data_IF_444268443351
#
_entry.id   IF_444268443351
#
_cell.length_a   1.000
_cell.length_b   1.000
_cell.length_c   1.000
_cell.angle_alpha   90.00
_cell.angle_beta   90.00
_cell.angle_gamma   90.00
#
_symmetry.space_group_name_H-M   'P 1'
#
loop_
_entity.id
_entity.type
_entity.pdbx_description
1 polymer ?
2 non-polymer ?
3 non-polymer ?
4 water ?
#
# COMPACT_ATOMS: atom_id res chain seq x y z
N UNK A 21 19.46 -31.58 7.02
CA UNK A 21 20.38 -30.45 7.31
C UNK A 21 19.65 -29.26 7.92
N UNK A 22 18.38 -29.05 7.53
CA UNK A 22 17.55 -27.86 7.87
C UNK A 22 17.36 -27.72 9.38
N UNK A 23 17.61 -26.54 9.93
CA UNK A 23 17.51 -26.27 11.38
C UNK A 23 16.08 -25.92 11.76
N UNK A 24 15.71 -26.16 13.01
CA UNK A 24 14.46 -25.62 13.62
C UNK A 24 14.62 -24.11 13.77
N UNK A 25 13.58 -23.34 13.43
CA UNK A 25 13.58 -21.87 13.58
C UNK A 25 13.62 -21.53 15.06
N UNK A 26 14.42 -20.54 15.47
CA UNK A 26 14.44 -20.11 16.86
C UNK A 26 13.14 -19.43 17.20
N UNK A 27 12.69 -19.65 18.43
CA UNK A 27 11.46 -19.01 18.94
C UNK A 27 11.86 -17.62 19.44
N UNK A 28 11.16 -16.58 19.02
CA UNK A 28 11.50 -15.20 19.45
C UNK A 28 11.19 -15.11 20.96
N UNK A 29 12.11 -14.50 21.70
CA UNK A 29 12.04 -14.39 23.18
C UNK A 29 10.76 -13.60 23.50
N UNK A 30 9.98 -14.14 24.42
CA UNK A 30 8.73 -13.49 24.86
C UNK A 30 8.38 -13.84 26.28
N UNK A 31 7.11 -13.72 26.60
CA UNK A 31 6.53 -13.96 27.93
C UNK A 31 6.56 -15.47 28.18
N UNK A 32 6.86 -15.94 29.41
CA UNK A 32 6.92 -17.38 29.64
C UNK A 32 5.61 -18.14 29.39
N UNK A 33 4.48 -17.47 29.59
CA UNK A 33 3.12 -18.05 29.40
C UNK A 33 2.57 -17.62 28.03
N UNK A 34 2.69 -16.33 27.72
CA UNK A 34 1.92 -15.72 26.62
C UNK A 34 2.77 -15.54 25.37
N UNK A 35 4.01 -16.01 25.35
CA UNK A 35 4.88 -15.85 24.16
C UNK A 35 4.96 -14.40 23.70
N UNK A 36 4.73 -14.14 22.42
CA UNK A 36 4.93 -12.79 21.84
C UNK A 36 3.63 -11.99 21.86
N UNK A 37 2.57 -12.49 22.50
CA UNK A 37 1.22 -11.83 22.40
C UNK A 37 1.29 -10.37 22.89
N UNK A 38 1.87 -10.10 24.05
CA UNK A 38 1.86 -8.72 24.60
C UNK A 38 2.77 -7.83 23.73
N UNK A 39 3.95 -8.34 23.36
CA UNK A 39 4.94 -7.52 22.61
C UNK A 39 4.40 -7.14 21.24
N UNK A 40 3.67 -8.04 20.58
CA UNK A 40 3.09 -7.78 19.24
C UNK A 40 1.89 -6.84 19.31
N UNK A 41 1.10 -6.90 20.38
CA UNK A 41 0.04 -5.91 20.62
C UNK A 41 0.67 -4.54 20.87
N UNK A 42 1.63 -4.46 21.78
CA UNK A 42 2.21 -3.15 22.20
C UNK A 42 3.04 -2.49 21.11
N UNK A 43 3.91 -3.25 20.45
CA UNK A 43 4.84 -2.65 19.48
C UNK A 43 5.35 -3.71 18.50
N UNK A 44 4.53 -4.09 17.51
CA UNK A 44 4.92 -5.15 16.60
C UNK A 44 6.19 -4.81 15.81
N UNK A 45 6.28 -3.56 15.37
CA UNK A 45 7.41 -3.17 14.49
C UNK A 45 8.75 -3.28 15.22
N UNK A 46 8.78 -2.83 16.48
CA UNK A 46 10.02 -2.99 17.26
C UNK A 46 10.28 -4.47 17.54
N UNK A 47 9.20 -5.20 17.78
CA UNK A 47 9.32 -6.65 18.04
C UNK A 47 9.93 -7.37 16.82
N UNK A 48 9.45 -7.03 15.63
CA UNK A 48 10.03 -7.62 14.39
C UNK A 48 11.52 -7.30 14.29
N UNK A 49 11.91 -6.04 14.52
CA UNK A 49 13.32 -5.62 14.44
C UNK A 49 14.14 -6.35 15.49
N UNK A 50 13.61 -6.48 16.71
CA UNK A 50 14.34 -7.27 17.75
C UNK A 50 14.46 -8.72 17.29
N UNK A 51 13.40 -9.28 16.72
CA UNK A 51 13.45 -10.71 16.34
C UNK A 51 14.64 -10.94 15.40
N UNK A 52 14.80 -10.06 14.43
CA UNK A 52 15.91 -10.24 13.46
C UNK A 52 17.25 -10.07 14.20
N UNK A 53 17.36 -9.00 14.98
CA UNK A 53 18.66 -8.69 15.66
C UNK A 53 19.09 -9.85 16.56
N UNK A 54 18.18 -10.38 17.35
CA UNK A 54 18.57 -11.39 18.38
C UNK A 54 18.46 -12.84 17.90
N UNK A 55 17.62 -13.10 16.89
CA UNK A 55 17.35 -14.51 16.53
C UNK A 55 17.66 -14.87 15.07
N UNK A 56 17.87 -13.86 14.23
CA UNK A 56 18.27 -14.17 12.86
C UNK A 56 17.22 -13.91 11.80
N UNK A 57 17.46 -14.45 10.60
CA UNK A 57 16.61 -14.10 9.43
C UNK A 57 15.42 -15.04 9.22
N UNK A 58 15.37 -16.15 9.95
CA UNK A 58 14.17 -17.04 9.90
C UNK A 58 13.80 -17.37 11.35
N UNK A 59 12.65 -16.88 11.80
CA UNK A 59 12.27 -17.04 13.22
C UNK A 59 10.83 -17.53 13.33
N UNK A 60 10.44 -17.90 14.55
CA UNK A 60 9.02 -18.23 14.75
C UNK A 60 8.49 -17.46 15.97
N UNK A 61 7.26 -17.00 15.83
CA UNK A 61 6.60 -16.25 16.92
C UNK A 61 5.59 -17.21 17.55
N UNK A 62 5.70 -17.31 18.86
CA UNK A 62 4.86 -18.27 19.60
C UNK A 62 3.80 -17.49 20.33
N UNK A 63 2.58 -18.02 20.30
CA UNK A 63 1.48 -17.44 21.09
C UNK A 63 1.35 -18.26 22.36
N UNK A 64 0.52 -17.76 23.23
CA UNK A 64 0.28 -18.47 24.47
C UNK A 64 -1.11 -18.10 24.93
N UNK A 65 -1.74 -18.93 25.76
CA UNK A 65 -1.17 -20.23 26.12
C UNK A 65 -1.03 -21.21 24.96
N UNK A 66 -0.30 -22.33 25.15
CA UNK A 66 -0.12 -23.32 24.08
C UNK A 66 -1.44 -23.76 23.45
N UNK A 67 -1.48 -23.81 22.13
CA UNK A 67 -2.67 -24.27 21.42
C UNK A 67 -3.53 -23.14 20.92
N UNK A 68 -3.28 -21.91 21.37
CA UNK A 68 -4.19 -20.83 20.92
C UNK A 68 -4.05 -20.72 19.40
N UNK A 69 -2.80 -20.67 18.97
CA UNK A 69 -2.51 -20.50 17.53
C UNK A 69 -1.19 -21.20 17.24
N UNK A 70 -1.10 -21.74 16.05
CA UNK A 70 0.18 -22.32 15.64
C UNK A 70 1.24 -21.23 15.58
N UNK A 71 2.49 -21.67 15.73
CA UNK A 71 3.62 -20.72 15.60
C UNK A 71 3.59 -20.08 14.21
N UNK A 72 3.92 -18.79 14.16
CA UNK A 72 3.97 -18.05 12.87
C UNK A 72 5.43 -17.84 12.55
N UNK A 73 5.81 -18.17 11.32
CA UNK A 73 7.25 -18.09 10.97
C UNK A 73 7.52 -16.72 10.39
N UNK A 74 8.71 -16.20 10.36
CA UNK A 74 8.94 -14.92 9.65
C UNK A 74 10.25 -15.07 8.87
N UNK A 75 10.32 -14.42 7.72
CA UNK A 75 11.51 -14.53 6.81
C UNK A 75 11.97 -13.12 6.55
N UNK A 76 13.21 -12.78 6.93
CA UNK A 76 13.66 -11.37 6.89
C UNK A 76 14.81 -11.11 5.90
N UNK A 77 15.42 -12.15 5.37
CA UNK A 77 16.51 -11.94 4.38
C UNK A 77 15.93 -11.61 3.00
N UNK A 78 16.67 -10.85 2.22
CA UNK A 78 16.29 -10.53 0.84
C UNK A 78 16.19 -11.86 0.07
N UNK A 79 17.11 -12.79 0.31
CA UNK A 79 17.11 -14.10 -0.39
C UNK A 79 15.85 -14.88 -0.04
N UNK A 80 15.47 -14.86 1.24
CA UNK A 80 14.29 -15.58 1.72
C UNK A 80 13.03 -14.95 1.14
N UNK A 81 12.96 -13.62 1.09
CA UNK A 81 11.77 -12.95 0.56
C UNK A 81 11.61 -13.32 -0.92
N UNK A 82 12.72 -13.31 -1.67
CA UNK A 82 12.69 -13.70 -3.11
C UNK A 82 12.23 -15.15 -3.23
N UNK A 83 12.65 -16.01 -2.33
CA UNK A 83 12.29 -17.45 -2.37
C UNK A 83 10.80 -17.64 -2.14
N UNK A 84 10.24 -16.96 -1.13
CA UNK A 84 8.83 -17.10 -0.73
C UNK A 84 7.91 -16.44 -1.78
N UNK A 85 8.24 -15.25 -2.26
CA UNK A 85 7.32 -14.49 -3.13
C UNK A 85 7.50 -14.88 -4.58
N UNK A 86 8.65 -15.42 -4.98
CA UNK A 86 8.98 -15.62 -6.42
C UNK A 86 9.44 -17.07 -6.68
N UNK A 87 10.61 -17.45 -6.21
CA UNK A 87 11.28 -18.69 -6.69
C UNK A 87 10.38 -19.88 -6.41
N UNK A 88 9.85 -19.98 -5.20
CA UNK A 88 9.00 -21.12 -4.74
C UNK A 88 7.58 -20.64 -4.46
N UNK A 89 7.11 -19.65 -5.23
CA UNK A 89 5.81 -18.99 -4.95
C UNK A 89 4.67 -20.00 -4.87
N UNK A 90 4.70 -21.06 -5.71
CA UNK A 90 3.66 -22.08 -5.70
C UNK A 90 3.48 -22.80 -4.37
N UNK A 91 4.54 -22.86 -3.54
CA UNK A 91 4.47 -23.50 -2.21
C UNK A 91 3.99 -22.53 -1.12
N UNK A 92 3.86 -21.24 -1.40
CA UNK A 92 3.48 -20.25 -0.37
C UNK A 92 2.22 -19.53 -0.85
N UNK A 93 1.06 -19.95 -0.35
CA UNK A 93 -0.27 -19.55 -0.84
C UNK A 93 -0.91 -18.50 0.05
N UNK A 94 -1.94 -17.88 -0.49
CA UNK A 94 -2.78 -16.92 0.25
C UNK A 94 -3.88 -17.66 1.02
N UNK A 95 -3.46 -18.57 1.90
CA UNK A 95 -4.42 -19.44 2.62
C UNK A 95 -4.56 -19.03 4.08
N UNK A 96 -3.84 -18.01 4.51
CA UNK A 96 -4.03 -17.43 5.87
C UNK A 96 -5.51 -17.07 6.09
N UNK A 97 -5.95 -17.19 7.33
CA UNK A 97 -7.36 -16.89 7.74
C UNK A 97 -7.73 -15.47 7.31
N UNK A 98 -6.84 -14.47 7.48
CA UNK A 98 -7.20 -13.05 7.16
C UNK A 98 -7.59 -12.90 5.69
N UNK A 99 -7.08 -13.75 4.78
CA UNK A 99 -7.49 -13.64 3.36
C UNK A 99 -8.96 -14.02 3.23
N UNK A 100 -9.40 -15.03 3.95
CA UNK A 100 -10.78 -15.48 3.89
C UNK A 100 -11.70 -14.41 4.45
N UNK A 101 -11.27 -13.71 5.50
CA UNK A 101 -12.09 -12.57 6.01
C UNK A 101 -12.15 -11.46 4.96
N UNK A 102 -11.06 -11.16 4.25
CA UNK A 102 -11.12 -10.19 3.16
C UNK A 102 -12.08 -10.69 2.08
N UNK A 103 -12.01 -11.95 1.65
CA UNK A 103 -12.93 -12.47 0.62
C UNK A 103 -14.39 -12.26 1.10
N UNK A 104 -14.62 -12.46 2.39
CA UNK A 104 -16.01 -12.38 2.90
C UNK A 104 -16.47 -10.94 2.84
N UNK A 105 -15.55 -9.98 2.92
CA UNK A 105 -15.94 -8.55 2.97
C UNK A 105 -15.95 -7.88 1.58
N UNK A 106 -15.02 -8.26 0.71
CA UNK A 106 -14.93 -7.57 -0.62
C UNK A 106 -15.07 -8.52 -1.80
N UNK A 107 -15.34 -9.78 -1.57
CA UNK A 107 -15.35 -10.69 -2.71
C UNK A 107 -13.95 -11.21 -3.03
N UNK A 108 -13.88 -12.18 -3.92
CA UNK A 108 -12.62 -12.89 -4.23
C UNK A 108 -11.96 -12.32 -5.50
N UNK A 109 -11.65 -11.04 -5.46
CA UNK A 109 -10.95 -10.32 -6.53
C UNK A 109 -9.45 -10.56 -6.56
N UNK A 110 -8.73 -9.69 -7.25
CA UNK A 110 -7.40 -10.03 -7.82
C UNK A 110 -6.45 -10.30 -6.65
N UNK A 111 -6.60 -9.60 -5.53
CA UNK A 111 -5.59 -9.75 -4.45
C UNK A 111 -5.74 -11.09 -3.73
N UNK A 112 -6.96 -11.63 -3.61
CA UNK A 112 -7.22 -12.81 -2.79
C UNK A 112 -7.37 -14.09 -3.61
N UNK A 113 -7.64 -14.01 -4.91
CA UNK A 113 -8.02 -15.23 -5.67
C UNK A 113 -6.77 -16.08 -5.98
N UNK A 114 -6.96 -17.36 -6.23
CA UNK A 114 -5.87 -18.32 -6.42
C UNK A 114 -6.25 -19.27 -7.53
N UNK A 115 -5.27 -20.04 -8.01
CA UNK A 115 -5.47 -21.16 -8.97
C UNK A 115 -6.19 -20.61 -10.21
N UNK A 116 -7.13 -21.36 -10.81
CA UNK A 116 -7.74 -21.01 -12.12
C UNK A 116 -8.54 -19.72 -12.03
N UNK A 117 -9.17 -19.48 -10.88
CA UNK A 117 -9.97 -18.25 -10.62
C UNK A 117 -9.06 -17.05 -10.81
N UNK A 118 -7.89 -17.06 -10.18
CA UNK A 118 -6.88 -15.98 -10.32
C UNK A 118 -6.40 -15.84 -11.75
N UNK A 119 -6.13 -16.94 -12.44
CA UNK A 119 -5.58 -16.82 -13.82
C UNK A 119 -6.61 -16.17 -14.75
N UNK A 120 -7.90 -16.48 -14.60
CA UNK A 120 -8.92 -15.79 -15.40
C UNK A 120 -8.94 -14.30 -15.08
N UNK A 121 -8.87 -13.94 -13.79
CA UNK A 121 -8.93 -12.50 -13.44
C UNK A 121 -7.67 -11.77 -13.97
N UNK A 122 -6.53 -12.43 -13.89
CA UNK A 122 -5.27 -11.78 -14.33
C UNK A 122 -5.29 -11.53 -15.83
N UNK A 123 -5.79 -12.54 -16.56
CA UNK A 123 -5.84 -12.39 -18.04
C UNK A 123 -6.77 -11.23 -18.40
N UNK A 124 -7.83 -11.06 -17.63
CA UNK A 124 -8.86 -10.02 -17.98
C UNK A 124 -8.42 -8.63 -17.51
N UNK A 125 -7.71 -8.55 -16.38
CA UNK A 125 -7.36 -7.23 -15.76
C UNK A 125 -5.95 -6.73 -16.13
N UNK A 126 -5.01 -7.66 -16.38
CA UNK A 126 -3.65 -7.13 -16.68
C UNK A 126 -3.68 -6.12 -17.84
N UNK A 127 -4.43 -6.35 -18.95
CA UNK A 127 -4.50 -5.36 -20.01
C UNK A 127 -4.90 -3.94 -19.59
N UNK A 128 -5.66 -3.82 -18.50
CA UNK A 128 -6.11 -2.49 -18.03
C UNK A 128 -4.93 -1.74 -17.40
N UNK A 129 -3.81 -2.43 -17.10
CA UNK A 129 -2.71 -1.83 -16.30
C UNK A 129 -1.42 -1.86 -17.14
N UNK A 130 -1.56 -1.78 -18.44
CA UNK A 130 -0.38 -1.53 -19.33
C UNK A 130 0.18 -0.16 -18.96
N UNK A 131 1.47 0.05 -19.19
CA UNK A 131 2.09 1.37 -18.89
C UNK A 131 1.35 2.48 -19.65
N UNK A 132 0.98 2.20 -20.90
CA UNK A 132 0.35 3.25 -21.73
C UNK A 132 -1.04 3.60 -21.17
N UNK A 133 -1.79 2.58 -20.77
CA UNK A 133 -3.14 2.84 -20.22
C UNK A 133 -3.02 3.64 -18.92
N UNK A 134 -2.13 3.17 -18.05
CA UNK A 134 -1.95 3.89 -16.74
C UNK A 134 -1.50 5.33 -16.98
N UNK A 135 -0.60 5.53 -17.93
CA UNK A 135 -0.14 6.90 -18.27
C UNK A 135 -1.26 7.83 -18.69
N UNK A 136 -2.32 7.25 -19.24
CA UNK A 136 -3.45 8.08 -19.69
C UNK A 136 -4.16 8.75 -18.53
N UNK A 137 -3.84 8.33 -17.31
CA UNK A 137 -4.52 8.88 -16.12
C UNK A 137 -3.74 10.07 -15.55
N UNK A 138 -2.64 10.42 -16.20
CA UNK A 138 -1.77 11.51 -15.70
C UNK A 138 -2.58 12.80 -15.51
N UNK A 139 -3.45 13.15 -16.47
CA UNK A 139 -4.21 14.40 -16.34
C UNK A 139 -5.16 14.38 -15.15
N UNK A 140 -5.76 13.22 -14.80
CA UNK A 140 -6.64 13.08 -13.62
C UNK A 140 -5.80 13.35 -12.34
N UNK A 141 -4.62 12.75 -12.27
CA UNK A 141 -3.73 12.96 -11.10
C UNK A 141 -3.35 14.43 -11.00
N UNK A 142 -2.88 15.01 -12.10
CA UNK A 142 -2.42 16.41 -12.16
C UNK A 142 -3.56 17.30 -11.70
N UNK A 143 -4.75 17.09 -12.25
CA UNK A 143 -5.96 17.90 -11.93
C UNK A 143 -6.31 17.80 -10.44
N UNK A 144 -6.26 16.58 -9.86
CA UNK A 144 -6.58 16.43 -8.41
C UNK A 144 -5.50 17.12 -7.58
N UNK A 145 -4.24 17.02 -7.97
CA UNK A 145 -3.15 17.66 -7.21
C UNK A 145 -3.26 19.18 -7.29
N UNK A 146 -3.67 19.72 -8.44
CA UNK A 146 -3.92 21.18 -8.56
C UNK A 146 -5.06 21.56 -7.62
N UNK A 147 -6.11 20.74 -7.53
CA UNK A 147 -7.25 21.01 -6.62
C UNK A 147 -6.83 21.02 -5.15
N UNK A 148 -5.95 20.10 -4.77
CA UNK A 148 -5.39 20.08 -3.38
C UNK A 148 -4.55 21.34 -3.12
N UNK A 149 -3.72 21.73 -4.06
CA UNK A 149 -2.92 22.96 -3.95
C UNK A 149 -3.83 24.18 -3.73
N UNK A 150 -4.95 24.27 -4.44
CA UNK A 150 -5.91 25.40 -4.34
C UNK A 150 -6.49 25.37 -2.93
N UNK A 151 -6.92 24.21 -2.44
CA UNK A 151 -7.45 24.00 -1.07
C UNK A 151 -6.40 24.47 -0.05
N UNK A 152 -5.13 24.08 -0.24
CA UNK A 152 -4.10 24.43 0.78
C UNK A 152 -3.81 25.93 0.79
N UNK A 153 -3.81 26.59 -0.36
CA UNK A 153 -3.59 28.06 -0.44
C UNK A 153 -4.68 28.74 0.35
N UNK A 154 -5.85 28.08 0.42
CA UNK A 154 -7.06 28.58 1.11
C UNK A 154 -7.06 28.40 2.61
N UNK A 155 -6.09 27.73 3.22
CA UNK A 155 -6.12 27.43 4.66
C UNK A 155 -5.60 28.68 5.35
N UNK A 156 -6.48 29.43 6.09
CA UNK A 156 -6.06 30.66 6.74
C UNK A 156 -4.79 30.50 7.59
N UNK A 157 -4.66 29.38 8.31
CA UNK A 157 -3.56 29.12 9.25
C UNK A 157 -2.34 28.46 8.63
N UNK A 158 -2.44 28.03 7.37
CA UNK A 158 -1.28 27.43 6.67
C UNK A 158 -0.85 26.11 7.25
N UNK A 159 -1.68 25.41 8.04
CA UNK A 159 -1.29 24.17 8.77
C UNK A 159 -2.10 22.98 8.30
N UNK A 160 -1.46 21.81 8.17
CA UNK A 160 -2.18 20.55 7.84
C UNK A 160 -1.63 19.43 8.72
N UNK A 161 -2.35 18.33 8.70
CA UNK A 161 -1.92 17.03 9.23
C UNK A 161 -1.84 16.10 8.01
N UNK A 162 -0.62 15.68 7.65
CA UNK A 162 -0.39 15.06 6.32
C UNK A 162 -1.04 13.68 6.20
N UNK A 163 -1.11 12.89 7.25
CA UNK A 163 -1.79 11.56 7.19
C UNK A 163 -3.23 11.77 6.72
N UNK A 164 -3.93 12.67 7.38
CA UNK A 164 -5.34 12.90 7.02
C UNK A 164 -5.48 13.50 5.61
N UNK A 165 -4.62 14.46 5.31
CA UNK A 165 -4.76 15.12 3.99
C UNK A 165 -4.51 14.11 2.87
N UNK A 166 -3.49 13.27 3.05
CA UNK A 166 -3.15 12.34 1.94
C UNK A 166 -4.16 11.19 1.91
N UNK A 167 -4.77 10.86 3.05
CA UNK A 167 -5.83 9.83 3.00
C UNK A 167 -6.95 10.34 2.09
N UNK A 168 -7.27 11.62 2.21
CA UNK A 168 -8.40 12.17 1.42
C UNK A 168 -7.99 12.26 -0.06
N UNK A 169 -6.80 12.79 -0.29
CA UNK A 169 -6.30 13.00 -1.68
C UNK A 169 -6.18 11.66 -2.45
N UNK A 170 -5.57 10.68 -1.80
CA UNK A 170 -5.34 9.39 -2.49
C UNK A 170 -6.67 8.73 -2.84
N UNK A 171 -7.67 8.86 -1.98
CA UNK A 171 -8.98 8.26 -2.35
C UNK A 171 -9.60 9.05 -3.51
N UNK A 172 -9.45 10.37 -3.48
CA UNK A 172 -10.01 11.13 -4.63
C UNK A 172 -9.32 10.73 -5.94
N UNK A 173 -8.01 10.53 -5.89
CA UNK A 173 -7.25 10.18 -7.13
C UNK A 173 -7.75 8.80 -7.61
N UNK A 174 -7.80 7.83 -6.71
CA UNK A 174 -8.19 6.49 -7.21
C UNK A 174 -9.68 6.53 -7.62
N UNK A 175 -10.49 7.30 -6.89
CA UNK A 175 -11.90 7.43 -7.26
C UNK A 175 -12.08 8.06 -8.64
N UNK A 176 -11.28 9.08 -8.95
CA UNK A 176 -11.39 9.76 -10.27
C UNK A 176 -11.05 8.79 -11.38
N UNK A 177 -10.04 8.00 -11.11
CA UNK A 177 -9.64 7.07 -12.17
C UNK A 177 -10.66 5.94 -12.35
N UNK A 178 -11.26 5.48 -11.24
CA UNK A 178 -12.26 4.40 -11.34
C UNK A 178 -13.59 4.95 -11.87
N UNK A 179 -13.99 6.12 -11.39
CA UNK A 179 -15.37 6.58 -11.69
C UNK A 179 -15.46 7.88 -12.49
N UNK A 180 -14.33 8.50 -12.79
CA UNK A 180 -14.31 9.76 -13.53
C UNK A 180 -15.17 10.86 -12.94
N UNK A 181 -16.14 11.36 -13.73
CA UNK A 181 -16.98 12.52 -13.32
C UNK A 181 -17.82 12.17 -12.09
N UNK A 182 -18.10 10.87 -11.84
CA UNK A 182 -18.94 10.40 -10.69
C UNK A 182 -18.09 10.26 -9.41
N UNK A 183 -16.83 10.64 -9.42
CA UNK A 183 -16.06 10.54 -8.15
C UNK A 183 -16.69 11.40 -7.04
N UNK A 184 -17.11 12.61 -7.37
CA UNK A 184 -17.57 13.52 -6.29
C UNK A 184 -18.84 13.00 -5.66
N UNK A 185 -19.72 12.41 -6.47
CA UNK A 185 -21.03 11.96 -5.95
C UNK A 185 -20.90 10.73 -5.05
N UNK A 186 -19.86 9.92 -5.22
CA UNK A 186 -19.76 8.65 -4.46
C UNK A 186 -18.67 8.74 -3.40
N UNK A 187 -17.88 9.80 -3.42
CA UNK A 187 -16.72 9.92 -2.49
C UNK A 187 -17.11 9.76 -1.02
N UNK A 188 -18.09 10.55 -0.56
CA UNK A 188 -18.42 10.54 0.88
C UNK A 188 -18.70 9.12 1.37
N UNK A 189 -19.54 8.40 0.63
CA UNK A 189 -19.93 7.01 1.03
C UNK A 189 -18.66 6.14 1.08
N UNK A 190 -17.85 6.15 0.01
CA UNK A 190 -16.67 5.24 0.02
C UNK A 190 -15.75 5.66 1.18
N UNK A 191 -15.53 6.97 1.33
CA UNK A 191 -14.60 7.49 2.35
C UNK A 191 -15.02 6.99 3.74
N UNK A 192 -16.32 6.94 3.97
CA UNK A 192 -16.84 6.54 5.31
C UNK A 192 -16.89 5.03 5.46
N UNK A 193 -17.28 4.31 4.41
CA UNK A 193 -17.55 2.87 4.53
C UNK A 193 -16.33 1.96 4.28
N UNK A 194 -15.55 2.29 3.26
CA UNK A 194 -14.40 1.41 2.91
C UNK A 194 -13.48 1.17 4.11
N UNK A 195 -13.05 2.20 4.87
CA UNK A 195 -12.16 1.94 6.00
C UNK A 195 -12.78 1.05 7.10
N UNK A 196 -14.10 1.13 7.24
CA UNK A 196 -14.76 0.34 8.31
C UNK A 196 -14.78 -1.13 7.92
N UNK A 197 -15.01 -1.34 6.63
CA UNK A 197 -15.06 -2.73 6.16
C UNK A 197 -13.66 -3.33 6.31
N UNK A 198 -12.60 -2.60 5.93
CA UNK A 198 -11.22 -3.15 5.99
C UNK A 198 -10.89 -3.50 7.45
N UNK A 199 -11.21 -2.57 8.36
CA UNK A 199 -10.89 -2.79 9.80
C UNK A 199 -11.58 -4.06 10.30
N UNK A 200 -12.86 -4.23 9.95
CA UNK A 200 -13.64 -5.40 10.42
C UNK A 200 -12.98 -6.69 9.93
N UNK A 201 -12.68 -6.74 8.63
CA UNK A 201 -12.10 -7.97 8.05
C UNK A 201 -10.70 -8.25 8.59
N UNK A 202 -9.86 -7.22 8.69
CA UNK A 202 -8.43 -7.47 9.05
C UNK A 202 -8.38 -7.79 10.54
N UNK A 203 -9.15 -7.08 11.36
CA UNK A 203 -9.16 -7.38 12.82
C UNK A 203 -9.74 -8.79 13.04
N UNK A 204 -10.83 -9.16 12.36
CA UNK A 204 -11.40 -10.54 12.42
C UNK A 204 -10.30 -11.50 11.97
N UNK A 205 -9.61 -11.13 10.90
CA UNK A 205 -8.66 -12.01 10.20
C UNK A 205 -7.50 -12.39 11.07
N UNK A 206 -7.05 -11.47 11.91
CA UNK A 206 -5.86 -11.69 12.73
C UNK A 206 -6.25 -12.20 14.11
N UNK A 207 -7.55 -12.29 14.43
CA UNK A 207 -7.95 -12.68 15.81
C UNK A 207 -8.00 -14.19 15.84
N UNK A 208 -7.45 -14.84 16.88
CA UNK A 208 -7.50 -16.29 17.00
C UNK A 208 -8.89 -16.84 17.33
N UNK A 209 -9.71 -16.03 17.99
CA UNK A 209 -11.10 -16.41 18.31
C UNK A 209 -12.00 -15.37 17.63
N UNK A 210 -13.03 -15.81 16.88
CA UNK A 210 -14.04 -14.89 16.30
C UNK A 210 -15.44 -15.52 16.23
N UNK A 211 -16.46 -14.64 16.24
CA UNK A 211 -17.88 -15.01 16.02
C UNK A 211 -18.07 -15.33 14.53
N UNK A 212 -19.03 -16.19 14.18
CA UNK A 212 -19.57 -16.21 12.83
C UNK A 212 -20.18 -14.84 12.53
N UNK A 213 -20.00 -14.40 11.28
CA UNK A 213 -20.60 -13.10 10.87
C UNK A 213 -22.13 -13.19 10.89
N UNK A 214 -22.69 -14.40 10.92
CA UNK A 214 -24.15 -14.61 10.92
C UNK A 214 -24.74 -14.29 12.30
N UNK A 215 -23.91 -14.25 13.33
CA UNK A 215 -24.43 -13.86 14.66
C UNK A 215 -24.89 -12.39 14.59
N UNK A 216 -26.10 -12.01 15.04
CA UNK A 216 -26.49 -10.59 15.05
C UNK A 216 -25.88 -9.73 16.15
N UNK A 217 -24.58 -9.81 16.35
CA UNK A 217 -23.94 -8.93 17.34
C UNK A 217 -23.97 -7.48 16.84
N UNK A 218 -23.79 -6.44 17.69
CA UNK A 218 -23.75 -5.07 17.18
C UNK A 218 -22.68 -4.86 16.10
N UNK A 219 -21.51 -5.47 16.30
CA UNK A 219 -20.40 -5.28 15.33
C UNK A 219 -20.76 -5.92 13.98
N UNK A 220 -21.35 -7.11 14.05
CA UNK A 220 -21.73 -7.80 12.80
C UNK A 220 -22.87 -7.02 12.11
N UNK A 221 -23.84 -6.55 12.89
CA UNK A 221 -24.96 -5.77 12.32
C UNK A 221 -24.41 -4.49 11.67
N UNK A 222 -23.47 -3.83 12.34
CA UNK A 222 -22.88 -2.55 11.84
C UNK A 222 -22.12 -2.87 10.55
N UNK A 223 -21.31 -3.93 10.56
CA UNK A 223 -20.55 -4.35 9.36
C UNK A 223 -21.48 -4.70 8.18
N UNK A 224 -22.56 -5.43 8.43
CA UNK A 224 -23.49 -5.87 7.38
C UNK A 224 -24.16 -4.63 6.77
N UNK A 225 -24.53 -3.62 7.58
CA UNK A 225 -25.11 -2.34 7.06
C UNK A 225 -24.10 -1.60 6.17
N UNK A 226 -22.86 -1.49 6.62
CA UNK A 226 -21.77 -0.77 5.91
C UNK A 226 -21.50 -1.45 4.57
N UNK A 227 -21.38 -2.78 4.60
CA UNK A 227 -21.09 -3.62 3.41
C UNK A 227 -22.23 -3.43 2.43
N UNK A 228 -23.49 -3.54 2.89
CA UNK A 228 -24.68 -3.38 2.04
C UNK A 228 -24.71 -2.00 1.37
N UNK A 229 -24.37 -0.94 2.11
CA UNK A 229 -24.38 0.45 1.56
C UNK A 229 -23.35 0.55 0.45
N UNK A 230 -22.13 0.11 0.75
CA UNK A 230 -21.04 0.24 -0.25
C UNK A 230 -21.31 -0.68 -1.44
N UNK A 231 -21.81 -1.89 -1.23
CA UNK A 231 -22.09 -2.84 -2.34
C UNK A 231 -23.14 -2.22 -3.29
N UNK A 232 -24.17 -1.58 -2.75
CA UNK A 232 -25.28 -1.03 -3.57
C UNK A 232 -24.76 0.13 -4.41
N UNK A 233 -23.94 0.97 -3.80
CA UNK A 233 -23.30 2.08 -4.55
C UNK A 233 -22.48 1.49 -5.72
N UNK A 234 -21.61 0.54 -5.41
CA UNK A 234 -20.74 0.01 -6.49
C UNK A 234 -21.63 -0.62 -7.58
N UNK A 235 -22.61 -1.40 -7.16
CA UNK A 235 -23.45 -2.13 -8.14
C UNK A 235 -24.14 -1.14 -9.09
N UNK A 236 -24.53 0.02 -8.57
CA UNK A 236 -25.25 1.01 -9.37
C UNK A 236 -24.34 1.66 -10.40
N UNK A 237 -23.16 2.09 -9.98
CA UNK A 237 -22.16 2.66 -10.94
C UNK A 237 -21.82 1.64 -12.01
N UNK A 238 -21.55 0.43 -11.58
CA UNK A 238 -21.17 -0.63 -12.53
C UNK A 238 -22.32 -0.83 -13.53
N UNK A 239 -23.54 -1.01 -13.01
CA UNK A 239 -24.66 -1.31 -13.94
C UNK A 239 -24.80 -0.14 -14.92
N UNK A 240 -24.52 1.08 -14.46
CA UNK A 240 -24.63 2.29 -15.31
C UNK A 240 -23.64 2.24 -16.48
N UNK A 241 -22.46 1.68 -16.27
CA UNK A 241 -21.42 1.63 -17.34
C UNK A 241 -21.52 0.35 -18.16
N UNK A 242 -22.46 -0.55 -17.84
CA UNK A 242 -22.51 -1.86 -18.54
C UNK A 242 -22.97 -1.69 -19.99
N UNK A 243 -23.42 -0.50 -20.33
CA UNK A 243 -23.87 -0.24 -21.72
C UNK A 243 -22.65 -0.23 -22.63
N UNK A 244 -21.49 0.08 -22.04
CA UNK A 244 -20.27 0.18 -22.87
C UNK A 244 -19.75 -1.25 -23.14
N UNK A 253 -4.77 6.96 -25.01
CA UNK A 253 -5.66 7.89 -25.75
C UNK A 253 -6.93 8.14 -24.95
N UNK A 254 -7.79 7.12 -24.88
CA UNK A 254 -9.11 7.24 -24.22
C UNK A 254 -8.97 7.65 -22.75
N UNK A 255 -9.83 8.55 -22.30
CA UNK A 255 -9.82 8.91 -20.88
C UNK A 255 -10.83 8.05 -20.13
N UNK A 256 -11.14 6.87 -20.68
CA UNK A 256 -12.19 6.04 -20.07
C UNK A 256 -11.79 5.65 -18.65
N UNK A 257 -12.78 5.67 -17.77
CA UNK A 257 -12.53 5.32 -16.36
C UNK A 257 -12.27 3.83 -16.24
N UNK A 258 -11.71 3.41 -15.10
CA UNK A 258 -11.31 1.98 -14.96
C UNK A 258 -12.52 1.03 -14.86
N UNK A 259 -13.64 1.47 -14.29
CA UNK A 259 -14.81 0.51 -14.29
C UNK A 259 -15.28 0.31 -15.70
N UNK A 260 -15.24 1.36 -16.49
CA UNK A 260 -15.62 1.21 -17.92
C UNK A 260 -14.67 0.19 -18.57
N UNK A 261 -13.38 0.30 -18.29
CA UNK A 261 -12.43 -0.70 -18.81
C UNK A 261 -12.73 -2.10 -18.27
N UNK A 262 -13.15 -2.20 -16.99
CA UNK A 262 -13.43 -3.52 -16.40
C UNK A 262 -14.68 -4.10 -17.09
N UNK A 263 -15.67 -3.25 -17.28
CA UNK A 263 -16.91 -3.69 -17.97
C UNK A 263 -16.54 -4.19 -19.38
N UNK A 264 -15.58 -3.55 -20.02
CA UNK A 264 -15.19 -3.91 -21.41
C UNK A 264 -14.18 -5.06 -21.44
N UNK A 265 -13.70 -5.48 -20.28
CA UNK A 265 -12.68 -6.54 -20.26
C UNK A 265 -13.21 -7.81 -20.93
N UNK A 266 -12.33 -8.50 -21.65
CA UNK A 266 -12.71 -9.77 -22.27
C UNK A 266 -11.67 -10.18 -23.29
N UNK A 267 -11.73 -11.44 -23.70
CA UNK A 267 -10.82 -11.93 -24.76
C UNK A 267 -11.41 -13.17 -25.42
N UNK A 268 -10.71 -13.72 -26.41
CA UNK A 268 -11.28 -14.86 -27.18
C UNK A 268 -11.44 -16.09 -26.30
N UNK A 269 -10.73 -16.16 -25.18
CA UNK A 269 -10.77 -17.38 -24.35
C UNK A 269 -11.59 -17.16 -23.08
N UNK A 270 -11.65 -15.93 -22.60
CA UNK A 270 -12.34 -15.65 -21.33
C UNK A 270 -13.45 -14.66 -21.64
N UNK A 271 -14.64 -15.05 -21.30
CA UNK A 271 -15.76 -14.10 -21.44
C UNK A 271 -15.64 -12.96 -20.44
N UNK A 272 -16.57 -12.05 -20.53
CA UNK A 272 -16.51 -10.84 -19.68
C UNK A 272 -16.76 -11.15 -18.19
N UNK A 273 -16.42 -10.18 -17.33
CA UNK A 273 -16.72 -10.29 -15.89
C UNK A 273 -18.21 -10.11 -15.69
N UNK A 274 -18.77 -10.90 -14.79
CA UNK A 274 -20.20 -10.74 -14.42
C UNK A 274 -20.33 -9.65 -13.35
N UNK A 275 -21.55 -9.33 -12.95
CA UNK A 275 -21.78 -8.25 -11.99
C UNK A 275 -21.01 -8.50 -10.69
N UNK A 276 -21.04 -9.72 -10.15
CA UNK A 276 -20.34 -10.06 -8.88
C UNK A 276 -18.83 -9.84 -9.08
N UNK A 277 -18.31 -10.29 -10.20
CA UNK A 277 -16.86 -10.16 -10.51
C UNK A 277 -16.46 -8.69 -10.70
N UNK A 278 -17.29 -7.89 -11.38
CA UNK A 278 -17.01 -6.45 -11.54
C UNK A 278 -16.95 -5.79 -10.16
N UNK A 279 -17.89 -6.13 -9.28
CA UNK A 279 -17.92 -5.52 -7.94
C UNK A 279 -16.63 -5.88 -7.20
N UNK A 280 -16.24 -7.16 -7.26
CA UNK A 280 -15.08 -7.60 -6.44
C UNK A 280 -13.83 -6.89 -6.93
N UNK A 281 -13.68 -6.68 -8.24
CA UNK A 281 -12.46 -5.96 -8.70
C UNK A 281 -12.51 -4.47 -8.36
N UNK A 282 -13.68 -3.81 -8.49
CA UNK A 282 -13.77 -2.39 -8.10
C UNK A 282 -13.43 -2.26 -6.63
N UNK A 283 -13.94 -3.14 -5.79
CA UNK A 283 -13.69 -3.00 -4.33
C UNK A 283 -12.19 -3.20 -4.02
N UNK A 284 -11.56 -4.16 -4.69
CA UNK A 284 -10.12 -4.43 -4.34
C UNK A 284 -9.22 -3.33 -4.87
N UNK A 285 -9.57 -2.71 -6.00
CA UNK A 285 -8.76 -1.56 -6.48
C UNK A 285 -8.84 -0.40 -5.46
N UNK A 286 -10.06 -0.15 -4.97
CA UNK A 286 -10.20 0.91 -3.93
C UNK A 286 -9.39 0.52 -2.70
N UNK A 287 -9.59 -0.69 -2.21
CA UNK A 287 -8.96 -1.07 -0.91
C UNK A 287 -7.46 -1.13 -1.06
N UNK A 288 -7.02 -1.75 -2.14
CA UNK A 288 -5.56 -1.93 -2.31
C UNK A 288 -4.88 -0.62 -2.70
N UNK A 289 -5.62 0.31 -3.29
CA UNK A 289 -4.96 1.53 -3.81
C UNK A 289 -5.15 2.77 -2.95
N UNK A 290 -6.02 2.70 -1.95
CA UNK A 290 -6.30 3.95 -1.21
C UNK A 290 -5.23 4.20 -0.12
N UNK A 291 -5.27 3.45 0.97
CA UNK A 291 -4.44 3.79 2.14
C UNK A 291 -2.95 3.52 1.86
N UNK A 292 -2.70 2.58 0.98
CA UNK A 292 -1.29 2.28 0.62
C UNK A 292 -0.61 3.55 0.08
N UNK A 293 -1.18 4.12 -0.98
CA UNK A 293 -0.58 5.32 -1.59
C UNK A 293 -0.61 6.49 -0.60
N UNK A 294 -1.70 6.57 0.15
CA UNK A 294 -1.82 7.68 1.12
C UNK A 294 -0.61 7.69 2.08
N UNK A 295 -0.25 6.50 2.54
CA UNK A 295 0.83 6.41 3.56
C UNK A 295 2.16 6.84 2.92
N UNK A 296 2.39 6.37 1.69
CA UNK A 296 3.63 6.75 1.00
C UNK A 296 3.69 8.26 0.81
N UNK A 297 2.56 8.84 0.36
CA UNK A 297 2.54 10.30 0.10
C UNK A 297 2.75 11.08 1.41
N UNK A 298 2.05 10.66 2.47
CA UNK A 298 2.14 11.44 3.73
C UNK A 298 3.58 11.48 4.25
N UNK A 299 4.21 10.30 4.28
CA UNK A 299 5.57 10.24 4.86
C UNK A 299 6.64 10.77 3.90
N UNK A 300 6.46 10.66 2.60
CA UNK A 300 7.42 11.34 1.70
C UNK A 300 7.43 12.84 2.04
N UNK A 301 6.23 13.42 2.13
CA UNK A 301 6.15 14.88 2.40
C UNK A 301 6.69 15.18 3.80
N UNK A 302 6.35 14.34 4.77
CA UNK A 302 6.80 14.61 6.15
C UNK A 302 8.34 14.52 6.22
N UNK A 303 8.89 13.53 5.52
CA UNK A 303 10.36 13.42 5.49
C UNK A 303 10.95 14.67 4.81
N UNK A 304 10.36 15.11 3.70
CA UNK A 304 10.92 16.35 3.08
C UNK A 304 10.78 17.55 4.04
N UNK A 305 9.71 17.55 4.83
CA UNK A 305 9.45 18.68 5.74
C UNK A 305 10.51 18.69 6.85
N UNK A 306 11.05 17.53 7.18
CA UNK A 306 12.10 17.41 8.24
C UNK A 306 13.51 17.45 7.63
N UNK A 307 13.63 17.44 6.31
CA UNK A 307 14.96 17.40 5.64
C UNK A 307 15.05 18.48 4.56
N UNK A 308 15.38 19.74 4.94
CA UNK A 308 15.34 20.86 3.98
C UNK A 308 16.26 20.75 2.77
N UNK A 309 17.40 20.09 2.97
CA UNK A 309 18.36 19.96 1.85
C UNK A 309 17.73 19.07 0.78
N UNK A 310 17.12 17.98 1.24
CA UNK A 310 16.46 17.08 0.28
C UNK A 310 15.25 17.77 -0.32
N UNK A 311 14.51 18.53 0.49
CA UNK A 311 13.37 19.31 -0.06
C UNK A 311 13.86 20.31 -1.12
N UNK A 312 14.99 20.99 -0.90
CA UNK A 312 15.56 21.97 -1.88
C UNK A 312 15.85 21.21 -3.18
N UNK A 313 16.42 20.02 -3.08
CA UNK A 313 16.78 19.26 -4.31
C UNK A 313 15.52 18.93 -5.13
N UNK A 314 14.47 18.45 -4.45
CA UNK A 314 13.22 18.10 -5.17
C UNK A 314 12.59 19.38 -5.76
N UNK A 315 12.64 20.47 -5.01
CA UNK A 315 12.04 21.75 -5.48
C UNK A 315 12.77 22.21 -6.75
N UNK A 316 14.10 22.17 -6.70
CA UNK A 316 14.89 22.64 -7.87
C UNK A 316 14.54 21.79 -9.08
N UNK A 317 14.39 20.48 -8.88
CA UNK A 317 14.08 19.56 -10.00
C UNK A 317 12.67 19.85 -10.54
N UNK A 318 11.68 19.93 -9.67
CA UNK A 318 10.29 20.26 -10.06
C UNK A 318 10.26 21.64 -10.74
N UNK A 319 11.00 22.62 -10.24
CA UNK A 319 10.99 23.99 -10.84
C UNK A 319 11.59 23.92 -12.25
N UNK A 320 12.67 23.17 -12.43
CA UNK A 320 13.31 23.06 -13.76
C UNK A 320 12.31 22.43 -14.73
N UNK A 321 11.67 21.34 -14.36
CA UNK A 321 10.78 20.55 -15.25
C UNK A 321 9.46 21.29 -15.55
N UNK A 322 8.83 21.90 -14.55
CA UNK A 322 7.44 22.44 -14.64
C UNK A 322 7.46 23.96 -14.76
N UNK A 323 8.63 24.59 -14.63
CA UNK A 323 8.79 26.05 -14.73
C UNK A 323 8.34 26.78 -13.50
N UNK A 324 8.52 26.17 -12.33
CA UNK A 324 8.43 26.91 -11.06
C UNK A 324 6.99 27.14 -10.61
N UNK A 325 6.83 27.84 -9.47
CA UNK A 325 5.51 28.16 -8.95
C UNK A 325 4.66 28.84 -10.03
N UNK A 326 3.41 28.38 -10.17
CA UNK A 326 2.44 28.86 -11.17
C UNK A 326 2.67 28.23 -12.54
N UNK A 327 3.55 27.23 -12.58
CA UNK A 327 3.94 26.61 -13.84
C UNK A 327 2.98 25.54 -14.29
N UNK A 328 3.46 24.70 -15.21
CA UNK A 328 2.55 23.81 -15.99
C UNK A 328 2.22 22.54 -15.22
N UNK A 329 1.15 21.89 -15.63
CA UNK A 329 0.79 20.54 -15.16
C UNK A 329 1.88 19.57 -15.57
N UNK A 330 2.22 18.62 -14.66
CA UNK A 330 3.05 17.49 -15.03
C UNK A 330 2.26 16.51 -15.90
N UNK A 331 3.02 15.74 -16.67
CA UNK A 331 2.50 14.74 -17.64
C UNK A 331 3.13 13.39 -17.34
N UNK A 332 2.63 12.33 -17.98
CA UNK A 332 3.24 10.98 -17.82
C UNK A 332 4.72 11.02 -18.21
N UNK A 333 5.04 11.74 -19.30
CA UNK A 333 6.41 11.85 -19.85
C UNK A 333 7.34 12.47 -18.82
N UNK A 334 6.83 13.31 -17.91
CA UNK A 334 7.68 13.95 -16.86
C UNK A 334 8.20 12.93 -15.85
N UNK A 335 7.64 11.74 -15.75
CA UNK A 335 8.20 10.76 -14.81
C UNK A 335 9.70 10.56 -15.10
N UNK A 336 10.07 10.51 -16.38
CA UNK A 336 11.50 10.25 -16.72
C UNK A 336 12.37 11.45 -16.36
N UNK A 337 11.76 12.63 -16.13
CA UNK A 337 12.44 13.90 -15.89
C UNK A 337 12.43 14.27 -14.41
N UNK A 338 11.83 13.41 -13.57
CA UNK A 338 11.79 13.65 -12.11
C UNK A 338 12.49 12.49 -11.35
N UNK A 339 13.76 12.17 -11.63
CA UNK A 339 14.43 11.05 -10.99
C UNK A 339 14.65 11.25 -9.48
N UNK A 340 14.93 12.48 -9.06
CA UNK A 340 15.24 12.68 -7.63
C UNK A 340 13.98 12.48 -6.77
N UNK A 341 12.87 13.05 -7.23
CA UNK A 341 11.58 12.86 -6.52
C UNK A 341 11.28 11.36 -6.49
N UNK A 342 11.56 10.70 -7.60
CA UNK A 342 11.34 9.25 -7.68
C UNK A 342 12.20 8.53 -6.64
N UNK A 343 13.45 8.95 -6.47
CA UNK A 343 14.31 8.35 -5.41
C UNK A 343 13.75 8.70 -4.02
N UNK A 344 13.27 9.92 -3.87
CA UNK A 344 12.63 10.31 -2.57
C UNK A 344 11.49 9.38 -2.21
N UNK A 345 10.64 9.08 -3.19
CA UNK A 345 9.45 8.25 -2.90
C UNK A 345 9.89 6.82 -2.56
N UNK A 346 10.86 6.27 -3.29
CA UNK A 346 11.37 4.93 -2.98
C UNK A 346 11.92 4.88 -1.56
N UNK A 347 12.62 5.93 -1.13
CA UNK A 347 13.22 5.96 0.22
C UNK A 347 12.15 6.10 1.30
N UNK A 348 11.10 6.88 1.02
CA UNK A 348 9.97 7.04 1.93
C UNK A 348 9.32 5.66 2.07
N UNK A 349 9.18 4.94 0.96
CA UNK A 349 8.55 3.59 1.07
C UNK A 349 9.51 2.56 1.69
N UNK A 350 10.80 2.81 1.66
CA UNK A 350 11.75 1.96 2.41
C UNK A 350 11.49 2.11 3.91
N UNK A 351 11.43 3.34 4.37
CA UNK A 351 11.27 3.64 5.80
C UNK A 351 9.85 3.44 6.27
N UNK A 352 8.86 3.70 5.45
CA UNK A 352 7.44 3.64 5.88
C UNK A 352 6.69 2.74 4.89
N UNK A 353 7.01 1.45 4.80
CA UNK A 353 6.33 0.56 3.85
C UNK A 353 4.86 0.36 4.22
N UNK A 354 3.99 0.64 3.27
CA UNK A 354 2.54 0.55 3.55
C UNK A 354 2.10 -0.88 3.86
N UNK A 355 2.81 -1.91 3.31
CA UNK A 355 2.59 -3.32 3.64
C UNK A 355 3.83 -3.82 4.40
N UNK A 356 3.85 -3.65 5.73
CA UNK A 356 5.06 -3.91 6.48
C UNK A 356 5.36 -5.41 6.62
N UNK A 357 4.33 -6.24 6.42
CA UNK A 357 4.39 -7.73 6.39
C UNK A 357 3.53 -8.13 5.20
N UNK A 358 3.87 -9.31 4.68
CA UNK A 358 3.07 -9.94 3.60
C UNK A 358 2.92 -11.41 4.03
N UNK A 359 1.68 -11.87 4.22
CA UNK A 359 1.49 -13.22 4.79
C UNK A 359 1.40 -14.36 3.79
N UNK A 360 1.76 -15.56 4.10
CA UNK A 360 1.54 -16.68 3.17
C UNK A 360 1.32 -17.88 4.06
N UNK A 361 0.97 -18.99 3.44
CA UNK A 361 0.90 -20.26 4.19
C UNK A 361 1.61 -21.32 3.36
N UNK A 362 2.56 -22.01 3.96
CA UNK A 362 3.34 -23.07 3.30
C UNK A 362 2.45 -24.28 3.01
N UNK A 363 2.52 -24.80 1.79
CA UNK A 363 1.75 -26.04 1.45
C UNK A 363 2.55 -27.23 1.99
N UNK A 364 3.78 -27.36 1.51
CA UNK A 364 4.71 -28.48 1.84
C UNK A 364 5.86 -27.91 2.69
N UNK A 365 6.53 -28.79 3.43
CA UNK A 365 7.80 -28.43 4.07
C UNK A 365 8.71 -27.67 3.12
N UNK A 366 9.38 -26.65 3.63
CA UNK A 366 10.34 -25.84 2.88
C UNK A 366 11.57 -25.61 3.71
N UNK A 367 12.63 -25.16 3.05
CA UNK A 367 13.88 -24.75 3.71
C UNK A 367 14.23 -23.36 3.21
N UNK A 368 14.28 -22.37 4.13
CA UNK A 368 14.69 -20.98 3.80
C UNK A 368 15.93 -20.68 4.64
N UNK A 369 17.04 -20.29 4.00
CA UNK A 369 18.29 -19.88 4.68
C UNK A 369 18.67 -20.95 5.69
N UNK A 370 18.50 -22.22 5.31
CA UNK A 370 18.92 -23.38 6.12
C UNK A 370 17.99 -23.64 7.29
N UNK A 371 16.78 -23.09 7.29
CA UNK A 371 15.80 -23.26 8.38
C UNK A 371 14.51 -23.88 7.84
N UNK A 372 13.96 -24.87 8.54
CA UNK A 372 12.72 -25.57 8.15
C UNK A 372 11.50 -24.67 8.37
N UNK A 373 10.65 -24.54 7.33
CA UNK A 373 9.26 -24.06 7.48
C UNK A 373 8.34 -25.25 7.18
N UNK A 374 7.59 -25.74 8.19
CA UNK A 374 6.80 -26.93 7.99
C UNK A 374 5.54 -26.66 7.15
N UNK A 375 5.13 -27.74 6.49
CA UNK A 375 3.85 -27.81 5.78
C UNK A 375 2.76 -27.21 6.67
N UNK A 376 1.95 -26.33 6.09
CA UNK A 376 0.75 -25.83 6.74
C UNK A 376 1.03 -24.64 7.63
N UNK A 377 2.28 -24.20 7.80
CA UNK A 377 2.61 -23.12 8.72
C UNK A 377 2.25 -21.78 8.07
N UNK A 378 1.74 -20.88 8.88
CA UNK A 378 1.55 -19.50 8.38
C UNK A 378 2.92 -18.83 8.53
N UNK A 379 3.23 -17.93 7.60
CA UNK A 379 4.50 -17.21 7.68
C UNK A 379 4.33 -15.82 7.09
N UNK A 380 5.31 -14.98 7.36
CA UNK A 380 5.26 -13.69 6.68
C UNK A 380 6.67 -13.24 6.28
N UNK A 381 6.72 -12.52 5.16
CA UNK A 381 7.98 -11.82 4.80
C UNK A 381 7.71 -10.37 5.29
N UNK A 382 8.76 -9.57 5.41
CA UNK A 382 8.53 -8.25 6.03
C UNK A 382 9.32 -7.12 5.36
N UNK A 383 8.73 -6.36 4.41
CA UNK A 383 9.39 -5.15 3.94
C UNK A 383 9.89 -4.36 5.14
N UNK A 384 9.11 -4.24 6.21
CA UNK A 384 9.56 -3.41 7.35
C UNK A 384 10.97 -3.81 7.78
N UNK A 385 11.18 -5.07 8.05
CA UNK A 385 12.48 -5.55 8.59
C UNK A 385 13.54 -5.54 7.49
N UNK A 386 13.22 -6.09 6.31
CA UNK A 386 14.23 -6.20 5.22
C UNK A 386 14.72 -4.82 4.79
N UNK A 387 13.84 -3.83 4.75
CA UNK A 387 14.20 -2.43 4.36
C UNK A 387 15.14 -1.78 5.36
N UNK A 388 15.29 -2.38 6.54
CA UNK A 388 16.15 -1.84 7.63
C UNK A 388 17.27 -2.85 7.95
N UNK A 389 17.44 -3.92 7.18
CA UNK A 389 18.43 -5.00 7.44
C UNK A 389 19.83 -4.43 7.28
N UNK A 390 20.67 -4.42 8.35
CA UNK A 390 22.00 -3.82 8.28
C UNK A 390 22.90 -4.48 7.25
N UNK A 391 22.59 -5.70 6.80
CA UNK A 391 23.43 -6.38 5.76
C UNK A 391 23.30 -5.63 4.41
N UNK A 392 22.18 -4.92 4.19
CA UNK A 392 21.96 -4.30 2.86
C UNK A 392 21.92 -2.78 2.94
N UNK A 393 21.65 -2.27 4.12
CA UNK A 393 21.41 -0.82 4.27
C UNK A 393 22.27 -0.20 5.36
N UNK A 394 23.32 0.54 4.97
CA UNK A 394 24.09 1.27 5.96
C UNK A 394 23.25 2.34 6.66
N UNK A 395 23.46 2.53 7.97
CA UNK A 395 22.74 3.53 8.81
C UNK A 395 21.25 3.47 8.48
N UNK A 396 20.61 2.31 8.69
CA UNK A 396 19.28 2.06 8.11
C UNK A 396 18.17 3.03 8.53
N UNK A 397 18.30 3.74 9.65
CA UNK A 397 17.31 4.77 10.07
C UNK A 397 17.45 6.11 9.33
N UNK A 398 18.54 6.33 8.63
CA UNK A 398 18.85 7.61 7.99
C UNK A 398 18.06 7.70 6.67
N UNK A 399 17.38 8.80 6.48
CA UNK A 399 16.69 9.15 5.22
C UNK A 399 17.72 9.56 4.17
N UNK A 400 17.85 8.79 3.08
CA UNK A 400 18.86 9.08 2.05
C UNK A 400 18.38 8.65 0.67
N UNK A 401 17.73 9.55 -0.09
CA UNK A 401 17.23 9.20 -1.41
C UNK A 401 18.33 8.66 -2.35
N UNK A 402 19.60 9.03 -2.11
CA UNK A 402 20.69 8.56 -2.99
C UNK A 402 20.91 7.05 -2.85
N UNK A 403 20.28 6.37 -1.89
CA UNK A 403 20.24 4.90 -1.91
C UNK A 403 19.64 4.35 -3.20
N UNK A 404 18.92 5.14 -4.01
CA UNK A 404 18.15 4.63 -5.15
C UNK A 404 18.72 5.10 -6.50
N UNK A 405 19.99 5.52 -6.51
CA UNK A 405 20.73 5.57 -7.78
C UNK A 405 20.78 4.17 -8.35
N UNK A 406 20.90 4.04 -9.66
CA UNK A 406 21.02 2.70 -10.22
C UNK A 406 22.21 1.93 -9.65
N UNK A 407 23.34 2.61 -9.42
CA UNK A 407 24.56 1.95 -8.90
C UNK A 407 24.34 1.48 -7.47
N UNK A 408 23.69 2.31 -6.65
CA UNK A 408 23.52 1.89 -5.26
C UNK A 408 22.58 0.67 -5.19
N UNK A 409 21.61 0.66 -6.09
CA UNK A 409 20.65 -0.46 -6.14
C UNK A 409 21.37 -1.75 -6.56
N UNK A 410 22.29 -1.64 -7.50
CA UNK A 410 23.05 -2.81 -7.98
C UNK A 410 23.95 -3.35 -6.86
N UNK A 411 24.26 -2.51 -5.87
CA UNK A 411 25.17 -2.93 -4.80
C UNK A 411 24.46 -3.60 -3.65
N UNK A 412 23.18 -3.90 -3.83
CA UNK A 412 22.44 -4.65 -2.79
C UNK A 412 21.59 -5.74 -3.44
N UNK A 413 21.22 -6.77 -2.68
CA UNK A 413 20.38 -7.83 -3.21
C UNK A 413 19.06 -7.30 -3.79
N UNK A 414 18.51 -8.04 -4.74
CA UNK A 414 17.29 -7.57 -5.44
C UNK A 414 16.14 -7.28 -4.46
N UNK A 415 15.91 -8.17 -3.50
CA UNK A 415 14.73 -8.00 -2.61
C UNK A 415 15.09 -7.27 -1.31
N UNK A 416 16.15 -6.47 -1.33
CA UNK A 416 16.45 -5.64 -0.14
C UNK A 416 15.31 -4.63 0.01
N UNK A 417 14.69 -4.25 -1.11
CA UNK A 417 13.57 -3.28 -1.19
C UNK A 417 12.47 -3.95 -1.95
N UNK A 418 11.28 -4.06 -1.34
CA UNK A 418 10.15 -4.71 -2.03
C UNK A 418 8.82 -4.26 -1.44
N UNK A 419 8.54 -2.93 -1.37
CA UNK A 419 7.29 -2.48 -0.78
C UNK A 419 6.05 -2.90 -1.59
N UNK A 420 6.24 -3.23 -2.86
CA UNK A 420 5.15 -3.69 -3.76
C UNK A 420 5.20 -5.20 -3.91
N UNK A 421 5.96 -5.89 -3.07
CA UNK A 421 6.07 -7.34 -3.24
C UNK A 421 6.97 -7.68 -4.42
N UNK A 422 6.73 -8.83 -5.05
CA UNK A 422 7.62 -9.28 -6.11
C UNK A 422 7.15 -10.60 -6.67
N UNK A 423 7.55 -10.94 -7.89
CA UNK A 423 7.17 -12.24 -8.46
C UNK A 423 5.75 -12.21 -8.97
N UNK A 424 5.11 -13.37 -9.03
CA UNK A 424 3.89 -13.51 -9.83
C UNK A 424 2.70 -12.73 -9.28
N UNK A 425 2.75 -12.37 -7.99
CA UNK A 425 1.60 -11.70 -7.32
C UNK A 425 2.00 -10.29 -6.84
N UNK A 426 3.02 -9.75 -7.49
CA UNK A 426 3.45 -8.37 -7.16
C UNK A 426 2.34 -7.38 -7.47
N UNK A 427 2.46 -6.23 -6.85
CA UNK A 427 1.43 -5.20 -7.03
C UNK A 427 1.19 -4.84 -8.51
N UNK A 428 -0.04 -5.04 -8.99
CA UNK A 428 -0.37 -4.65 -10.39
C UNK A 428 -0.48 -3.13 -10.50
N UNK A 429 -0.72 -2.48 -9.36
CA UNK A 429 -0.86 -1.01 -9.30
C UNK A 429 0.44 -0.26 -9.02
N UNK A 430 1.62 -0.87 -9.13
CA UNK A 430 2.89 -0.18 -8.74
C UNK A 430 3.12 1.09 -9.56
N UNK A 431 3.04 0.94 -10.87
CA UNK A 431 3.31 2.11 -11.74
C UNK A 431 2.23 3.19 -11.55
N UNK A 432 0.97 2.76 -11.46
CA UNK A 432 -0.12 3.74 -11.17
C UNK A 432 0.21 4.51 -9.88
N UNK A 433 0.57 3.79 -8.84
CA UNK A 433 0.90 4.43 -7.53
C UNK A 433 2.04 5.43 -7.73
N UNK A 434 3.00 5.09 -8.59
CA UNK A 434 4.17 5.97 -8.77
C UNK A 434 3.76 7.17 -9.63
N UNK A 435 2.86 6.95 -10.59
CA UNK A 435 2.33 8.10 -11.38
C UNK A 435 1.60 9.05 -10.43
N UNK A 436 0.72 8.48 -9.62
CA UNK A 436 -0.05 9.33 -8.67
C UNK A 436 0.93 10.06 -7.75
N UNK A 437 1.93 9.33 -7.26
CA UNK A 437 2.80 9.92 -6.23
C UNK A 437 3.79 10.94 -6.82
N UNK A 438 4.47 10.58 -7.91
CA UNK A 438 5.49 11.50 -8.46
C UNK A 438 4.79 12.75 -9.04
N UNK A 439 3.73 12.54 -9.80
CA UNK A 439 3.12 13.73 -10.45
C UNK A 439 2.41 14.58 -9.38
N UNK A 440 1.76 13.89 -8.45
CA UNK A 440 1.04 14.61 -7.38
C UNK A 440 1.98 15.40 -6.49
N UNK A 441 3.05 14.74 -6.05
CA UNK A 441 4.02 15.47 -5.22
C UNK A 441 4.71 16.57 -6.04
N UNK A 442 4.97 16.39 -7.32
CA UNK A 442 5.67 17.47 -8.04
C UNK A 442 4.86 18.77 -8.01
N UNK A 443 3.54 18.63 -8.18
CA UNK A 443 2.68 19.84 -8.13
C UNK A 443 2.81 20.49 -6.76
N UNK A 444 2.74 19.67 -5.71
CA UNK A 444 2.71 20.26 -4.34
C UNK A 444 4.05 20.92 -4.03
N UNK A 445 5.12 20.29 -4.50
CA UNK A 445 6.48 20.85 -4.28
C UNK A 445 6.66 22.12 -5.15
N UNK A 446 6.06 22.13 -6.33
CA UNK A 446 6.12 23.36 -7.17
C UNK A 446 5.37 24.52 -6.47
N UNK A 447 4.44 24.20 -5.58
CA UNK A 447 3.54 25.25 -5.04
C UNK A 447 3.72 25.54 -3.53
N UNK A 448 4.40 24.66 -2.78
CA UNK A 448 4.55 24.87 -1.31
C UNK A 448 5.93 24.52 -0.81
N UNK A 449 6.35 25.24 0.21
CA UNK A 449 7.46 24.86 1.12
C UNK A 449 6.81 24.17 2.30
N UNK A 450 7.47 23.09 2.73
CA UNK A 450 6.94 22.25 3.84
C UNK A 450 7.82 22.43 5.07
N UNK A 451 7.17 22.68 6.19
CA UNK A 451 7.91 22.89 7.45
C UNK A 451 7.30 22.01 8.52
N UNK A 452 8.09 21.08 9.02
CA UNK A 452 7.60 20.19 10.08
C UNK A 452 7.38 20.99 11.36
N UNK A 453 6.45 20.52 12.19
CA UNK A 453 6.12 21.28 13.42
C UNK A 453 5.72 20.25 14.48
N UNK A 454 5.85 20.65 15.74
CA UNK A 454 5.40 19.76 16.82
C UNK A 454 6.35 18.61 16.99
N UNK A 455 5.81 17.47 17.43
CA UNK A 455 6.63 16.25 17.55
C UNK A 455 6.89 15.76 16.13
N UNK A 456 8.14 15.83 15.68
CA UNK A 456 8.46 15.46 14.28
C UNK A 456 8.67 13.96 14.18
N UNK A 457 8.82 13.26 15.31
CA UNK A 457 8.93 11.77 15.30
C UNK A 457 7.54 11.12 15.35
N UNK A 458 7.15 10.39 14.31
CA UNK A 458 5.79 9.79 14.22
C UNK A 458 5.86 8.34 14.65
N UNK A 459 5.20 7.97 15.76
CA UNK A 459 5.12 6.59 16.19
C UNK A 459 4.26 5.81 15.21
N UNK A 460 4.63 4.56 15.01
CA UNK A 460 3.96 3.65 14.06
C UNK A 460 3.48 2.37 14.76
N UNK A 461 2.41 1.82 14.20
CA UNK A 461 1.94 0.50 14.61
C UNK A 461 1.78 -0.32 13.34
N UNK A 462 1.17 -1.49 13.45
CA UNK A 462 0.93 -2.28 12.25
C UNK A 462 0.10 -3.53 12.45
N UNK A 463 -0.68 -3.89 11.44
CA UNK A 463 -1.32 -5.21 11.37
C UNK A 463 -0.70 -5.78 10.10
N UNK A 464 -1.48 -5.87 9.02
CA UNK A 464 -0.84 -6.20 7.71
C UNK A 464 -0.62 -4.87 6.98
N UNK A 465 -1.14 -3.78 7.52
CA UNK A 465 -0.96 -2.42 6.96
C UNK A 465 -0.21 -1.54 7.98
N UNK A 466 0.52 -0.53 7.50
CA UNK A 466 1.24 0.38 8.42
C UNK A 466 0.27 1.38 9.05
N UNK A 467 0.36 1.52 10.36
CA UNK A 467 -0.57 2.39 11.12
C UNK A 467 0.14 3.60 11.70
N UNK A 468 -0.29 4.80 11.32
CA UNK A 468 0.25 6.01 11.93
C UNK A 468 -0.34 6.12 13.34
N UNK A 469 0.53 6.15 14.33
CA UNK A 469 0.09 6.23 15.77
C UNK A 469 0.32 7.65 16.30
N UNK A 470 0.66 8.59 15.42
CA UNK A 470 0.77 10.02 15.71
C UNK A 470 0.58 10.84 14.46
N UNK A 471 0.39 12.17 14.61
CA UNK A 471 0.22 13.05 13.47
C UNK A 471 1.54 13.44 12.81
N UNK A 472 1.46 13.70 11.50
CA UNK A 472 2.53 14.29 10.71
C UNK A 472 2.16 15.75 10.47
N UNK A 473 2.42 16.56 11.49
CA UNK A 473 2.00 17.97 11.41
C UNK A 473 2.93 18.72 10.46
N UNK A 474 2.36 19.68 9.74
CA UNK A 474 3.18 20.37 8.74
C UNK A 474 2.61 21.76 8.43
N UNK A 475 3.49 22.74 8.36
CA UNK A 475 3.04 24.04 7.87
C UNK A 475 3.34 24.07 6.38
N UNK A 476 2.38 24.54 5.58
CA UNK A 476 2.51 24.56 4.11
C UNK A 476 2.53 26.01 3.64
N UNK A 477 3.68 26.51 3.23
CA UNK A 477 3.85 27.93 2.87
C UNK A 477 3.70 28.09 1.34
N UNK A 478 2.68 28.81 0.82
CA UNK A 478 2.55 28.96 -0.59
C UNK A 478 3.74 29.65 -1.25
N UNK A 479 4.15 29.12 -2.39
CA UNK A 479 5.21 29.67 -3.24
C UNK A 479 4.62 30.58 -4.32
N UNK A 480 3.32 30.49 -4.62
CA UNK A 480 2.66 31.36 -5.65
C UNK A 480 1.22 31.68 -5.25
N UNK A 481 0.51 32.46 -6.08
CA UNK A 481 -0.94 32.71 -5.91
C UNK A 481 -1.73 31.67 -6.70
N UNK A 482 -1.07 30.67 -7.27
CA UNK A 482 -1.76 29.58 -8.00
C UNK A 482 -1.85 29.91 -9.49
N UNK A 483 -2.66 29.16 -10.27
CA UNK A 483 -2.72 29.34 -11.71
C UNK A 483 -3.12 30.78 -12.10
N UNK A 484 -2.60 31.21 -13.24
CA UNK A 484 -2.89 32.54 -13.82
C UNK A 484 -2.83 32.32 -15.32
N UNK A 485 -3.78 32.84 -16.09
CA UNK A 485 -3.73 32.74 -17.57
C UNK A 485 -2.40 33.31 -18.10
N UNK A 486 -1.95 32.85 -19.28
CA UNK A 486 -0.76 33.39 -20.00
C UNK A 486 -0.95 33.37 -21.53
#
# INVERSE_FOLDING_TARGET
MASMTGGQQMGRGSEFMTAAGAAQAPIVAGHPLLGSMNDLLNDPLATYLRARRDHGDVVRFRAGPPGLRADIYAVFSAEGAQQVLATESGNFRKDNVFYGELRDSVGNGLLTSQDATYLRQRRLVQPLFTRRRVDGYAGQVADEAAGLAEAWRGIPGGGVELVGEMHRFALRVVGRILFGTDMETTFEVIERTLPLLQEYALKRGLAPVRTPRTWPTPANRRAARTQAELFALCDGIIDSRRNRKNEGDGGEESGEDLVTLLVRAGNAEDGSLDAAELREQVLIFLLAGHETTATALAFALHLLARHPEQQRRVRDEADRVLGGPGGRAPTAADMEALPYLTMVLKEAMRLYPSAPVIGRRAVADAEVDGVRIPAGADLFVSPWVTHRHPDYWPDPERFDPERFTPEAEAGRPRYAWFPFGGGPRACIGQHLSMLESVLGLAVLIREFEFEAVGEEEVPLGAGITLLAKGPARCRVIPRSSGPRSSHHHHHH
#
